data_IF_870988084307
#
_entry.id   IF_870988084307
#
_cell.length_a   1.000
_cell.length_b   1.000
_cell.length_c   1.000
_cell.angle_alpha   90.00
_cell.angle_beta   90.00
_cell.angle_gamma   90.00
#
_symmetry.space_group_name_H-M   'P 1'
#
loop_
_entity.id
_entity.type
_entity.pdbx_description
1 polymer ?
#
# COMPACT_ATOMS: atom_id res chain seq x y z
N UNK A 1 -12.59 -21.95 -9.79
CA UNK A 1 -11.63 -21.22 -10.24
C UNK A 1 -10.49 -21.75 -9.66
N UNK A 2 -9.76 -22.14 -10.27
CA UNK A 2 -8.18 -21.75 -9.72
C UNK A 2 -7.84 -20.35 -9.64
N UNK A 3 -6.97 -20.17 -8.50
CA UNK A 3 -6.73 -18.57 -8.90
C UNK A 3 -4.77 -18.39 -9.71
N UNK A 4 -4.81 -18.06 -10.63
CA UNK A 4 -3.18 -18.16 -11.02
C UNK A 4 -2.75 -16.86 -10.86
N UNK A 5 -1.50 -16.59 -11.32
CA UNK A 5 -0.79 -15.48 -10.89
C UNK A 5 -1.81 -14.16 -11.92
N UNK A 6 -2.06 -14.59 -12.96
CA UNK A 6 -3.07 -13.50 -13.99
C UNK A 6 -4.24 -13.55 -12.81
N UNK A 7 -5.03 -14.44 -12.23
CA UNK A 7 -5.88 -13.96 -11.51
C UNK A 7 -6.05 -12.87 -10.76
N UNK A 8 -4.54 -13.18 -10.00
CA UNK A 8 -4.38 -12.23 -8.72
C UNK A 8 -4.33 -10.86 -9.30
N UNK A 9 -3.14 -10.66 -10.06
CA UNK A 9 -3.04 -9.60 -10.83
C UNK A 9 -4.06 -8.27 -11.59
N UNK A 10 -5.16 -9.42 -12.15
CA UNK A 10 -6.65 -9.12 -12.51
C UNK A 10 -7.49 -8.08 -11.02
N UNK A 11 -7.45 -9.00 -10.27
CA UNK A 11 -7.82 -9.13 -8.98
C UNK A 11 -7.15 -6.90 -8.38
N UNK A 12 -5.88 -7.24 -8.54
CA UNK A 12 -5.06 -5.99 -7.88
C UNK A 12 -5.36 -4.51 -8.93
N UNK A 13 -5.41 -5.07 -10.24
CA UNK A 13 -5.52 -4.13 -11.34
C UNK A 13 -7.06 -3.61 -11.48
N UNK A 14 -7.89 -4.28 -11.15
CA UNK A 14 -9.12 -4.12 -10.90
C UNK A 14 -9.68 -3.07 -9.35
N UNK A 15 -8.35 -3.26 -8.86
CA UNK A 15 -8.83 -2.49 -7.31
C UNK A 15 -8.62 -0.79 -7.77
N UNK A 16 -9.27 0.22 -7.15
CA UNK A 16 -9.17 1.02 -7.51
C UNK A 16 -8.11 2.38 -6.95
N UNK A 17 -7.71 1.64 -5.98
CA UNK A 17 -6.61 2.62 -5.27
C UNK A 17 -5.35 1.70 -5.24
N UNK A 18 -4.50 2.58 -5.19
CA UNK A 18 -3.30 2.30 -5.64
C UNK A 18 -2.58 1.14 -4.69
N UNK A 19 -1.76 0.02 -5.29
CA UNK A 19 -1.02 -0.84 -4.69
C UNK A 19 0.20 -0.59 -4.96
N UNK A 20 1.49 0.26 -4.41
CA UNK A 20 3.09 -0.60 -5.22
C UNK A 20 3.56 -1.42 -3.73
N UNK A 21 4.08 -2.51 -4.23
CA UNK A 21 4.44 -3.31 -3.50
C UNK A 21 6.30 -3.29 -3.11
N UNK A 22 7.21 -3.08 -2.24
CA UNK A 22 8.22 -2.27 -2.28
C UNK A 22 9.18 -3.61 -2.04
N UNK A 23 10.26 -4.32 -2.25
CA UNK A 23 10.94 -5.07 -1.63
C UNK A 23 11.75 -4.90 -0.23
N UNK A 24 12.35 -5.39 0.69
CA UNK A 24 13.07 -4.85 1.68
C UNK A 24 14.33 -4.53 1.53
N UNK A 25 14.81 -4.39 0.11
CA UNK A 25 16.28 -3.66 -0.75
C UNK A 25 15.60 -2.20 -1.22
N UNK A 26 14.00 -1.82 -0.59
CA UNK A 26 13.25 -0.89 -1.41
C UNK A 26 13.33 -0.60 -2.78
N UNK A 27 13.33 -1.80 -3.61
CA UNK A 27 13.03 -1.87 -4.69
C UNK A 27 11.77 -1.84 -5.19
N UNK A 28 10.92 -1.25 -5.99
CA UNK A 28 9.46 -0.97 -6.61
C UNK A 28 9.59 -2.47 -7.34
N UNK A 29 8.34 -3.69 -6.95
CA UNK A 29 8.45 -4.89 -7.70
C UNK A 29 7.01 -4.82 -8.15
N UNK A 30 6.02 -4.40 -7.74
CA UNK A 30 4.65 -4.16 -8.50
C UNK A 30 3.75 -2.99 -8.18
N UNK A 31 3.20 -2.42 -9.15
CA UNK A 31 1.88 -1.59 -8.95
C UNK A 31 0.70 -1.94 -9.92
N UNK A 32 -0.16 -1.38 -8.88
CA UNK A 32 -1.17 -1.83 -9.99
C UNK A 32 -1.53 -0.95 -10.89
N UNK A 33 -3.06 -0.90 -11.77
CA UNK A 33 -3.07 0.41 -12.71
C UNK A 33 -3.25 1.73 -11.88
N UNK A 34 -4.51 1.14 -10.79
CA UNK A 34 -4.23 2.81 -9.86
C UNK A 34 -2.81 3.39 -9.34
N UNK A 35 -2.13 2.88 -9.27
CA UNK A 35 -0.36 3.43 -9.00
C UNK A 35 -0.01 3.74 -10.22
N UNK A 36 0.10 3.12 -11.34
CA UNK A 36 0.16 3.90 -12.30
C UNK A 36 -0.40 4.93 -13.00
N UNK A 37 -1.67 5.16 -12.87
CA UNK A 37 -2.06 6.18 -13.15
C UNK A 37 -1.99 7.32 -12.55
N UNK A 38 -1.61 7.22 -10.80
CA UNK A 38 -1.56 8.05 -10.08
C UNK A 38 -0.01 8.93 -9.74
N UNK A 39 0.59 7.89 -10.42
CA UNK A 39 2.02 8.14 -9.65
C UNK A 39 3.17 8.77 -10.95
N UNK A 40 2.57 7.79 -12.49
CA UNK A 40 3.24 8.28 -13.36
C UNK A 40 4.41 7.76 -13.92
N UNK A 41 5.48 8.66 -14.30
CA UNK A 41 7.12 8.06 -14.06
C UNK A 41 7.73 8.31 -12.85
N UNK A 42 7.06 8.60 -12.31
CA UNK A 42 8.01 9.01 -10.56
C UNK A 42 8.07 8.06 -9.85
N UNK A 43 7.15 6.77 -9.68
CA UNK A 43 7.20 5.59 -9.46
C UNK A 43 7.37 4.64 -10.44
N UNK A 44 8.33 3.60 -10.45
CA UNK A 44 8.58 2.69 -11.24
C UNK A 44 8.77 1.53 -10.84
N UNK A 45 8.42 0.31 -11.25
CA UNK A 45 8.87 -1.10 -11.00
C UNK A 45 10.31 -1.31 -11.53
N UNK A 46 11.29 -1.65 -10.63
CA UNK A 46 12.59 -1.87 -10.66
C UNK A 46 13.35 -0.77 -10.69
N UNK A 47 12.77 -0.09 -9.86
CA UNK A 47 13.22 1.31 -9.50
C UNK A 47 13.62 1.37 -7.76
N UNK A 48 14.35 1.98 -7.76
CA UNK A 48 14.21 1.98 -5.92
C UNK A 48 13.46 3.48 -5.63
N UNK A 49 12.72 2.59 -4.46
CA UNK A 49 11.49 4.02 -3.53
C UNK A 49 12.23 5.36 -3.39
N UNK A 50 13.29 5.35 -3.16
CA UNK A 50 14.08 6.65 -2.73
C UNK A 50 14.80 7.34 -4.05
N UNK A 51 14.16 6.90 -5.59
CA UNK A 51 14.28 8.00 -6.43
C UNK A 51 13.41 8.93 -6.68
N UNK A 52 12.30 8.57 -5.81
CA UNK A 52 11.08 9.58 -6.03
C UNK A 52 10.69 10.12 -4.47
N UNK A 53 10.92 9.30 -3.64
CA UNK A 53 10.95 9.74 -2.31
C UNK A 53 12.16 10.46 -1.30
N UNK A 54 12.00 11.28 -0.73
CA UNK A 54 13.21 11.60 0.11
C UNK A 54 13.70 10.64 1.31
N UNK A 55 15.39 10.76 1.43
CA UNK A 55 15.72 9.66 2.00
C UNK A 55 15.51 9.58 3.12
N UNK A 56 15.30 11.04 3.67
CA UNK A 56 14.80 11.17 5.04
C UNK A 56 13.96 10.24 5.76
N UNK A 57 13.19 9.33 4.54
CA UNK A 57 11.85 8.54 5.16
C UNK A 57 12.81 7.08 5.33
N UNK A 58 13.90 7.43 4.78
CA UNK A 58 14.47 5.61 4.91
C UNK A 58 14.87 4.66 6.60
N UNK A 59 15.29 5.69 7.60
CA UNK A 59 15.34 5.53 8.87
C UNK A 59 14.17 4.92 9.26
N UNK A 60 12.97 5.31 8.79
CA UNK A 60 11.58 5.38 9.37
C UNK A 60 10.93 3.92 8.85
N UNK A 61 11.42 4.15 7.84
CA UNK A 61 11.43 2.40 6.77
C UNK A 61 11.55 1.10 7.55
N UNK A 62 13.09 1.76 7.61
CA UNK A 62 13.75 0.37 8.33
C UNK A 62 13.89 -0.19 9.81
N UNK A 63 12.93 1.14 10.46
CA UNK A 63 12.68 0.75 11.95
C UNK A 63 11.41 0.13 12.00
N UNK A 64 10.39 0.45 10.94
CA UNK A 64 8.99 -0.85 10.45
C UNK A 64 9.65 -2.01 10.18
N UNK A 65 10.32 -1.89 9.63
CA UNK A 65 11.01 -3.00 8.95
C UNK A 65 11.29 -4.25 10.60
N UNK A 66 12.06 -3.48 10.87
CA UNK A 66 12.38 -4.57 11.92
C UNK A 66 11.39 -4.69 13.57
N UNK A 67 10.28 -3.82 13.48
CA UNK A 67 8.95 -4.12 14.16
C UNK A 67 8.71 -5.26 13.86
N UNK A 68 8.02 -5.09 12.12
CA UNK A 68 7.43 -6.10 11.61
C UNK A 68 8.09 -7.61 11.74
N UNK A 69 9.53 -7.38 11.52
CA UNK A 69 10.27 -9.16 11.83
C UNK A 69 9.94 -9.40 13.73
N UNK A 70 9.74 -8.27 14.25
CA UNK A 70 9.40 -8.85 15.95
C UNK A 70 7.95 -9.05 15.70
N UNK A 71 7.18 -9.32 14.90
CA UNK A 71 6.02 -9.72 14.80
C UNK A 71 4.60 -8.61 14.91
N UNK A 72 5.14 -7.29 14.68
CA UNK A 72 4.11 -6.31 14.75
C UNK A 72 3.41 -6.05 13.35
N UNK A 73 2.42 -5.54 13.29
CA UNK A 73 1.92 -5.30 11.74
C UNK A 73 2.03 -3.68 11.19
N UNK A 74 0.70 -3.43 10.97
CA UNK A 74 0.82 -2.11 10.40
C UNK A 74 1.29 -0.91 11.17
N UNK A 75 1.37 0.20 10.90
CA UNK A 75 2.26 1.11 11.08
C UNK A 75 2.31 2.40 10.58
N UNK A 76 1.26 3.36 11.59
CA UNK A 76 1.19 4.65 10.92
C UNK A 76 2.24 5.84 10.52
N UNK A 77 1.93 6.21 9.79
CA UNK A 77 3.28 7.47 9.10
C UNK A 77 3.03 8.31 9.39
N UNK A 78 1.81 8.78 8.45
CA UNK A 78 1.64 10.53 8.86
C UNK A 78 0.48 10.83 8.03
N UNK A 79 0.10 11.73 8.93
CA UNK A 79 -1.25 12.68 8.24
C UNK A 79 -1.15 13.97 7.29
N UNK A 80 -1.02 13.51 5.97
CA UNK A 80 -1.02 14.54 5.41
C UNK A 80 -2.11 15.89 4.96
N UNK A 81 -1.68 17.10 5.37
CA UNK A 81 -1.81 17.53 6.10
C UNK A 81 -2.78 18.54 4.55
N UNK A 82 -2.39 18.25 3.66
CA UNK A 82 -3.20 19.00 1.96
C UNK A 82 -4.23 17.95 2.00
N UNK A 83 -4.34 16.76 1.72
CA UNK A 83 -5.26 15.62 1.71
C UNK A 83 -6.07 15.43 2.87
N UNK A 84 -5.59 14.90 3.86
CA UNK A 84 -6.50 14.94 5.02
C UNK A 84 -6.15 13.45 5.29
N UNK A 85 -5.70 12.36 4.20
CA UNK A 85 -4.77 11.04 4.35
C UNK A 85 -4.00 10.90 4.88
N UNK A 86 -4.52 9.60 5.74
CA UNK A 86 -3.52 9.43 6.80
C UNK A 86 -2.82 7.73 5.92
N UNK A 87 -1.63 8.06 6.15
CA UNK A 87 -1.08 6.84 5.88
C UNK A 87 -0.15 6.45 6.00
N UNK A 88 0.06 4.81 5.89
CA UNK A 88 0.51 3.28 6.94
C UNK A 88 1.80 2.70 6.28
N UNK A 89 2.17 2.24 6.77
CA UNK A 89 2.89 1.09 6.11
C UNK A 89 2.56 -0.27 6.50
N UNK A 90 2.52 -1.12 5.38
CA UNK A 90 1.63 -1.86 5.70
C UNK A 90 2.59 -3.80 5.03
N UNK A 91 3.37 -4.95 6.47
CA UNK A 91 3.71 -5.91 6.57
C UNK A 91 3.11 -6.68 5.34
N UNK A 92 4.27 -7.19 4.31
CA UNK A 92 4.05 -8.24 3.75
C UNK A 92 4.40 -9.50 4.04
N UNK A 93 3.54 -10.72 4.46
CA UNK A 93 3.93 -11.80 4.88
C UNK A 93 4.03 -12.93 4.08
N UNK A 94 4.99 -13.83 3.83
CA UNK A 94 4.53 -14.87 3.54
C UNK A 94 3.71 -15.79 4.36
N UNK A 95 3.61 -17.30 4.10
CA UNK A 95 2.93 -18.22 5.27
C UNK A 95 3.50 -18.37 6.73
N UNK A 96 4.89 -18.19 6.48
CA UNK A 96 5.91 -18.63 7.07
C UNK A 96 5.75 -17.42 8.41
N UNK A 97 5.25 -16.35 7.95
CA UNK A 97 5.24 -15.50 8.79
C UNK A 97 6.60 -14.47 8.52
N UNK A 98 7.48 -14.95 7.30
CA UNK A 98 8.61 -13.81 7.35
C UNK A 98 8.25 -12.67 6.66
N UNK A 99 8.43 -11.41 6.87
CA UNK A 99 8.14 -10.20 5.27
C UNK A 99 9.29 -9.85 4.78
N UNK A 100 8.31 -10.08 3.54
CA UNK A 100 9.36 -9.92 2.42
C UNK A 100 9.17 -8.19 1.71
N UNK A 101 8.58 -7.55 2.28
CA UNK A 101 8.54 -6.13 1.96
C UNK A 101 7.55 -5.62 2.53
N UNK A 102 7.11 -4.58 1.65
CA UNK A 102 5.53 -3.70 2.21
C UNK A 102 5.24 -2.81 0.83
N UNK A 103 4.11 -2.41 1.44
CA UNK A 103 3.68 -1.40 0.82
C UNK A 103 2.81 -0.36 1.94
N UNK A 104 2.89 0.97 1.19
CA UNK A 104 1.96 2.16 1.41
C UNK A 104 0.52 1.82 1.73
N UNK A 105 -0.43 2.10 2.82
CA UNK A 105 -1.67 2.40 2.33
C UNK A 105 -2.01 3.57 2.79
N UNK A 106 -2.93 4.27 1.59
CA UNK A 106 -3.99 5.20 2.55
C UNK A 106 -4.75 5.37 2.74
N UNK A 107 -5.47 6.20 3.78
CA UNK A 107 -6.97 6.19 4.45
C UNK A 107 -7.27 7.81 3.91
N UNK A 108 -8.29 8.12 3.04
CA UNK A 108 -8.82 8.98 2.47
C UNK A 108 -9.89 9.43 4.01
N UNK A 109 -10.10 10.93 4.55
CA UNK A 109 -11.05 10.91 5.11
C UNK A 109 -12.48 10.76 4.27
N UNK A 110 -12.79 11.00 3.07
CA UNK A 110 -13.84 10.49 2.75
C UNK A 110 -14.19 8.90 2.92
N UNK A 111 -12.91 8.19 2.40
CA UNK A 111 -13.59 6.09 3.05
C UNK A 111 -13.64 6.37 4.46
N UNK A 112 -13.16 7.03 5.27
CA UNK A 112 -13.65 7.16 6.98
C UNK A 112 -15.29 7.54 6.76
N UNK A 113 -15.75 8.35 6.57
CA UNK A 113 -16.76 9.01 6.43
C UNK A 113 -17.86 8.01 6.03
N UNK A 114 -17.37 7.03 4.55
CA UNK A 114 -18.07 6.60 4.25
C UNK A 114 -18.21 5.10 4.80
N UNK A 115 -17.25 4.78 5.29
CA UNK A 115 -17.29 3.59 6.66
C UNK A 115 -18.16 3.60 7.47
N UNK A 116 -18.92 4.93 7.96
CA UNK A 116 -19.79 5.34 8.81
C UNK A 116 -21.21 4.59 8.84
N UNK A 117 -21.51 4.90 6.95
CA UNK A 117 -22.63 4.38 6.30
C UNK A 117 -23.35 2.72 6.60
N UNK A 118 -24.99 2.84 7.21
CA UNK A 118 -24.75 1.29 6.89
C UNK A 118 -24.97 0.78 5.68
N UNK A 119 -24.35 -0.62 5.45
CA UNK A 119 -24.29 -1.56 4.41
C UNK A 119 -25.91 -1.38 3.67
N UNK A 120 -26.55 -1.97 4.69
CA UNK A 120 -28.00 -2.08 3.85
C UNK A 120 -28.47 -0.86 2.88
N UNK A 121 -28.33 0.66 3.28
CA UNK A 121 -27.81 1.78 2.80
C UNK A 121 -26.84 2.00 1.26
N UNK A 122 -26.05 1.66 1.72
CA UNK A 122 -25.06 1.89 0.41
C UNK A 122 -25.85 1.00 -0.95
N UNK A 123 -25.83 -0.07 -0.66
CA UNK A 123 -26.58 -1.29 -1.29
C UNK A 123 -27.54 -0.64 -2.12
N UNK A 124 -28.48 -0.19 -1.32
CA UNK A 124 -30.20 0.92 -2.13
C UNK A 124 -29.29 1.85 -2.62
N UNK A 125 -28.59 2.50 -2.85
CA UNK A 125 -28.47 3.18 -3.80
C UNK A 125 -27.57 3.21 -4.86
N UNK A 126 -27.25 1.89 -5.05
CA UNK A 126 -26.42 1.06 -6.20
C UNK A 126 -27.53 0.13 -6.88
#
# INVERSE_FOLDING_TARGET
MEISLEVLRAILDAYPYEVVFVDRTHIVRYMNKAAKRRYGEQVAVGNSLFSCHNESTKPKIEAFLLRADQGEGEMFETLNGQTGEREFFTPVRLEDGRVIGYFERHESPWNRDSASEPVGEYWKRR
#
